data_IF_600599270907
#
_entry.id   IF_600599270907
#
_cell.length_a   1.000
_cell.length_b   1.000
_cell.length_c   1.000
_cell.angle_alpha   90.00
_cell.angle_beta   90.00
_cell.angle_gamma   90.00
#
_symmetry.space_group_name_H-M   'P 1'
#
loop_
_entity.id
_entity.type
_entity.pdbx_description
1 polymer ?
#
# COMPACT_ATOMS: atom_id res chain seq x y z
N UNK A 1 -15.16 -13.63 -2.83
CA UNK A 1 -14.08 -13.60 -3.40
C UNK A 1 -13.63 -15.01 -3.52
N UNK A 2 -13.45 -15.70 -2.45
CA UNK A 2 -12.81 -17.57 -2.58
C UNK A 2 -14.19 -18.19 -3.90
N UNK A 3 -15.22 -18.09 -3.75
CA UNK A 3 -16.07 -18.74 -5.10
C UNK A 3 -15.71 -17.91 -6.39
N UNK A 4 -15.09 -17.27 -6.60
CA UNK A 4 -14.95 -16.82 -7.63
C UNK A 4 -13.19 -17.20 -8.39
N UNK A 5 -12.46 -18.04 -7.40
CA UNK A 5 -11.08 -18.39 -7.47
C UNK A 5 -10.98 -19.57 -7.24
N UNK A 6 -11.81 -20.67 -7.69
CA UNK A 6 -11.72 -21.87 -7.36
C UNK A 6 -10.58 -23.13 -7.49
N UNK A 7 -9.98 -22.21 -8.35
CA UNK A 7 -8.60 -22.48 -8.96
C UNK A 7 -7.69 -22.20 -7.72
N UNK A 8 -7.50 -21.13 -7.33
CA UNK A 8 -6.57 -20.73 -6.34
C UNK A 8 -6.49 -21.52 -4.49
N UNK A 9 -7.87 -21.87 -4.61
CA UNK A 9 -8.21 -22.40 -3.75
C UNK A 9 -9.19 -23.79 -3.98
N UNK A 10 -8.18 -24.45 -4.17
CA UNK A 10 -8.92 -26.38 -4.13
C UNK A 10 -9.08 -27.19 -3.04
N UNK A 11 -9.35 -26.23 -1.62
CA UNK A 11 -9.84 -26.51 -0.79
C UNK A 11 -11.40 -26.05 0.08
N UNK A 12 -11.54 -24.71 -0.73
CA UNK A 12 -12.79 -24.05 -0.92
C UNK A 12 -12.84 -23.53 0.40
N UNK A 13 -11.50 -22.42 0.84
CA UNK A 13 -11.57 -21.59 1.66
C UNK A 13 -12.58 -20.68 1.94
N UNK A 14 -13.33 -20.45 3.14
CA UNK A 14 -14.47 -19.13 3.23
C UNK A 14 -14.25 -18.30 2.61
N UNK A 15 -12.83 -17.53 2.82
CA UNK A 15 -12.78 -16.08 2.17
C UNK A 15 -12.44 -15.20 3.73
N UNK A 16 -12.79 -14.21 2.91
CA UNK A 16 -12.58 -12.61 4.25
C UNK A 16 -14.03 -12.30 5.12
N UNK A 17 -14.21 -12.67 6.07
CA UNK A 17 -15.01 -12.03 6.81
C UNK A 17 -14.62 -11.15 8.41
N UNK A 18 -15.99 -10.51 8.28
CA UNK A 18 -15.31 -9.23 9.57
C UNK A 18 -15.54 -10.05 11.14
N UNK A 19 -15.72 -11.17 11.33
CA UNK A 19 -15.92 -12.18 12.40
C UNK A 19 -14.19 -12.84 12.56
N UNK A 20 -13.23 -12.55 11.84
CA UNK A 20 -11.90 -13.68 12.24
C UNK A 20 -11.36 -12.45 13.14
N UNK A 21 -11.32 -13.57 14.25
CA UNK A 21 -10.42 -12.98 15.31
C UNK A 21 -8.67 -13.39 15.01
N UNK A 22 -8.22 -12.46 15.63
CA UNK A 22 -6.22 -12.71 15.60
C UNK A 22 -6.03 -13.91 16.26
N UNK A 23 -5.18 -14.66 15.99
CA UNK A 23 -4.39 -15.99 16.18
C UNK A 23 -3.41 -15.61 16.57
N UNK A 24 -3.16 -15.62 17.98
CA UNK A 24 -1.82 -15.41 18.63
C UNK A 24 -1.62 -14.93 19.51
N UNK A 25 -0.41 -15.19 20.92
CA UNK A 25 0.15 -14.92 21.52
C UNK A 25 0.51 -13.28 22.42
N UNK A 26 0.19 -12.45 20.99
CA UNK A 26 0.01 -11.64 20.89
C UNK A 26 -1.32 -10.51 21.55
N UNK A 27 -1.72 -11.17 22.29
CA UNK A 27 -3.14 -10.57 22.30
C UNK A 27 -3.40 -9.50 23.03
N UNK A 28 -2.28 -9.36 23.84
CA UNK A 28 -1.68 -8.22 24.99
C UNK A 28 -1.50 -6.61 24.11
N UNK A 29 -0.73 -6.86 23.00
CA UNK A 29 -0.42 -5.56 22.19
C UNK A 29 -2.14 -4.93 21.11
N UNK A 30 -2.64 -5.88 20.41
CA UNK A 30 -3.13 -5.73 19.77
C UNK A 30 -4.97 -5.06 20.27
N UNK A 31 -5.41 -4.25 20.47
CA UNK A 31 -6.37 -3.34 20.89
C UNK A 31 -7.63 -4.15 20.11
N UNK A 32 -7.66 -4.31 18.96
CA UNK A 32 -8.38 -4.55 18.60
C UNK A 32 -8.85 -5.97 18.21
N UNK A 33 -10.12 -6.98 18.37
CA UNK A 33 -10.56 -7.79 18.53
C UNK A 33 -10.74 -8.64 17.15
N UNK A 34 -10.63 -7.96 15.71
CA UNK A 34 -11.10 -9.14 14.61
C UNK A 34 -10.31 -8.36 13.59
N UNK A 35 -9.88 -8.84 12.50
CA UNK A 35 -8.59 -8.55 11.66
C UNK A 35 -9.01 -7.71 10.69
N UNK A 36 -8.47 -7.15 10.68
CA UNK A 36 -8.84 -5.97 9.22
C UNK A 36 -8.72 -6.18 7.76
N UNK A 37 -9.42 -6.39 6.62
CA UNK A 37 -9.36 -6.97 5.13
C UNK A 37 -7.86 -7.25 5.06
N UNK A 38 -7.65 -5.77 5.01
CA UNK A 38 -5.94 -5.53 4.84
C UNK A 38 -4.80 -6.21 5.05
N UNK A 39 -5.15 -6.35 6.87
CA UNK A 39 -4.31 -7.80 7.58
C UNK A 39 -4.52 -9.01 6.44
N UNK A 40 -5.55 -9.51 6.42
CA UNK A 40 -6.07 -10.74 5.69
C UNK A 40 -5.05 -11.35 4.88
N UNK A 41 -5.24 -9.87 3.73
CA UNK A 41 -5.28 -10.08 2.25
C UNK A 41 -3.53 -10.01 2.08
N UNK A 42 -2.64 -8.86 3.22
CA UNK A 42 -0.90 -8.91 3.39
C UNK A 42 -0.84 -10.46 4.03
N UNK A 43 -1.44 -11.26 4.76
CA UNK A 43 -1.44 -12.36 5.02
C UNK A 43 -1.18 -13.46 4.07
N UNK A 44 -2.11 -13.11 3.55
CA UNK A 44 -2.58 -14.43 2.18
C UNK A 44 -1.55 -14.08 1.11
N UNK A 45 -1.29 -12.86 0.88
CA UNK A 45 -0.03 -12.49 -0.11
C UNK A 45 1.34 -12.93 0.25
N UNK A 46 1.73 -13.35 1.24
CA UNK A 46 3.19 -13.58 1.96
C UNK A 46 3.74 -15.05 1.82
N UNK A 47 4.51 -15.51 0.97
CA UNK A 47 5.09 -16.36 0.56
C UNK A 47 5.64 -17.06 2.11
N UNK A 48 5.28 -17.81 2.56
CA UNK A 48 5.71 -18.71 3.85
C UNK A 48 6.54 -20.15 3.44
N UNK A 49 7.40 -20.72 4.19
CA UNK A 49 7.65 -22.32 3.85
C UNK A 49 6.85 -23.33 3.86
N UNK A 50 6.01 -23.42 5.52
CA UNK A 50 5.19 -23.88 5.76
C UNK A 50 3.74 -24.00 4.73
N UNK A 51 3.58 -23.26 4.16
CA UNK A 51 1.93 -22.98 3.52
C UNK A 51 1.93 -23.84 2.13
N UNK A 52 1.21 -24.11 1.79
CA UNK A 52 0.88 -24.41 -0.04
C UNK A 52 1.03 -23.11 -1.01
N UNK A 53 2.28 -23.66 -2.00
CA UNK A 53 2.22 -23.03 -3.08
C UNK A 53 1.21 -22.17 -4.34
N UNK A 54 0.07 -22.94 -4.01
CA UNK A 54 -1.14 -22.93 -4.75
C UNK A 54 -1.15 -21.55 -5.41
N UNK A 55 -1.79 -21.13 -4.62
CA UNK A 55 -2.16 -19.35 -4.91
C UNK A 55 -1.00 -18.53 -5.74
N UNK A 56 0.26 -19.00 -5.00
CA UNK A 56 1.55 -18.00 -5.77
C UNK A 56 1.99 -18.62 -7.19
N UNK A 57 1.66 -19.73 -7.26
CA UNK A 57 2.13 -20.45 -9.28
C UNK A 57 0.82 -20.21 -9.91
N UNK A 58 -0.24 -19.40 -9.50
CA UNK A 58 -1.69 -19.18 -10.28
C UNK A 58 -1.08 -17.63 -11.45
N UNK A 59 0.00 -17.99 -11.33
CA UNK A 59 0.24 -16.88 -12.81
C UNK A 59 -1.10 -15.94 -12.93
N UNK A 60 -1.08 -15.51 -14.31
CA UNK A 60 -2.05 -14.39 -14.73
C UNK A 60 -3.09 -14.29 -13.50
N UNK A 61 -3.63 -15.55 -13.20
CA UNK A 61 -4.71 -15.77 -12.35
C UNK A 61 -4.58 -14.68 -10.65
N UNK A 62 -3.40 -15.35 -10.50
CA UNK A 62 -3.26 -14.85 -9.35
C UNK A 62 -2.71 -13.19 -9.31
N UNK A 63 -2.31 -12.64 -10.41
CA UNK A 63 -2.69 -11.71 -10.71
C UNK A 63 -3.79 -10.61 -10.74
N UNK A 64 -5.20 -11.30 -11.16
CA UNK A 64 -6.35 -10.56 -10.96
C UNK A 64 -6.88 -10.98 -9.84
N UNK A 65 -6.39 -11.77 -9.37
CA UNK A 65 -6.78 -11.69 -7.18
C UNK A 65 -6.16 -10.70 -6.39
N UNK A 66 -4.73 -10.42 -6.89
CA UNK A 66 -4.15 -9.78 -6.22
C UNK A 66 -4.81 -7.93 -6.35
N UNK A 67 -5.31 -7.79 -7.90
CA UNK A 67 -6.03 -6.72 -8.53
C UNK A 67 -7.51 -6.70 -7.78
N UNK A 68 -8.30 -7.45 -7.61
CA UNK A 68 -9.26 -7.75 -6.90
C UNK A 68 -9.25 -7.17 -4.69
N UNK A 69 -8.44 -7.58 -4.84
CA UNK A 69 -7.71 -8.01 -3.36
C UNK A 69 -7.93 -6.34 -3.44
N UNK A 70 -6.98 -5.95 -3.85
CA UNK A 70 -6.54 -4.16 -3.86
C UNK A 70 -7.90 -3.20 -4.03
N UNK A 71 -8.75 -3.43 -4.86
CA UNK A 71 -10.10 -2.88 -4.89
C UNK A 71 -10.96 -3.03 -3.91
N UNK A 72 -11.08 -4.39 -2.71
CA UNK A 72 -11.91 -3.72 -1.42
C UNK A 72 -11.37 -3.63 -0.50
N UNK A 73 -9.73 -3.45 -0.54
CA UNK A 73 -9.00 -2.56 0.62
C UNK A 73 -9.52 -1.26 0.40
N UNK A 74 -9.17 -0.75 -1.52
CA UNK A 74 -9.20 0.66 -0.77
C UNK A 74 -10.95 1.24 -1.03
N UNK A 75 -12.01 0.20 -1.33
CA UNK A 75 -13.10 0.35 -1.39
C UNK A 75 -13.62 0.61 0.69
N UNK A 76 -12.89 -0.24 1.38
CA UNK A 76 -12.73 -0.48 3.14
C UNK A 76 -12.20 1.22 3.36
N UNK A 77 -11.53 1.58 2.99
CA UNK A 77 -10.49 2.65 3.15
C UNK A 77 -11.44 4.26 2.96
N UNK A 78 -12.02 4.13 1.84
CA UNK A 78 -12.99 5.11 1.04
C UNK A 78 -14.40 5.15 2.37
N UNK A 79 -15.12 3.69 2.93
CA UNK A 79 -15.82 3.55 3.22
C UNK A 79 -15.52 4.38 4.71
N UNK A 80 -14.69 3.86 5.23
CA UNK A 80 -13.71 4.42 6.60
C UNK A 80 -13.64 5.89 6.16
N UNK A 81 -13.41 6.47 5.20
CA UNK A 81 -13.53 8.10 4.97
C UNK A 81 -14.39 8.70 4.95
N UNK A 82 -15.44 8.05 3.95
CA UNK A 82 -17.41 8.75 4.28
C UNK A 82 -18.03 8.44 5.69
N UNK A 83 -17.70 7.75 6.69
CA UNK A 83 -17.91 7.26 7.76
C UNK A 83 -17.63 8.34 8.61
N UNK A 84 -16.12 8.36 8.97
CA UNK A 84 -15.50 9.36 9.71
C UNK A 84 -15.13 10.91 9.41
N UNK A 85 -15.81 11.34 8.29
CA UNK A 85 -16.00 12.59 8.01
C UNK A 85 -16.24 13.31 8.82
N UNK A 86 -17.00 13.51 9.80
CA UNK A 86 -17.47 14.21 11.16
C UNK A 86 -15.94 14.65 12.01
N UNK A 87 -15.19 13.24 12.31
CA UNK A 87 -14.02 13.44 12.88
C UNK A 87 -13.10 13.86 12.21
N UNK A 88 -13.01 13.88 10.48
CA UNK A 88 -11.08 14.14 10.05
C UNK A 88 -11.55 16.03 9.67
N UNK A 89 -13.16 16.51 9.71
CA UNK A 89 -13.40 17.89 9.39
C UNK A 89 -12.90 18.50 11.34
N UNK A 90 -13.43 17.75 11.85
CA UNK A 90 -12.71 18.34 13.59
C UNK A 90 -11.70 18.56 13.78
N UNK A 91 -10.82 17.21 13.29
CA UNK A 91 -9.42 17.50 12.80
C UNK A 91 -8.90 18.17 12.43
N UNK A 92 -9.23 18.37 10.74
CA UNK A 92 -8.87 19.61 9.83
C UNK A 92 -8.95 20.80 10.95
N UNK A 93 -10.47 21.27 11.27
CA UNK A 93 -10.67 22.89 12.24
C UNK A 93 -9.31 22.72 13.24
N UNK A 94 -9.18 21.37 14.08
CA UNK A 94 -8.75 21.80 14.66
C UNK A 94 -7.25 22.10 14.48
N UNK A 95 -6.36 21.56 13.51
CA UNK A 95 -5.50 21.64 12.80
C UNK A 95 -5.12 23.15 12.17
N UNK A 96 -6.03 23.70 11.59
CA UNK A 96 -5.94 25.16 10.98
C UNK A 96 -5.78 25.80 12.22
N UNK A 97 -6.79 25.61 13.27
CA UNK A 97 -7.16 26.61 14.67
C UNK A 97 -5.22 26.76 15.14
N UNK A 98 -4.65 25.50 15.44
CA UNK A 98 -3.48 25.34 15.63
C UNK A 98 -2.17 26.47 14.72
N UNK A 99 -2.13 26.28 13.56
CA UNK A 99 -1.59 26.70 12.62
C UNK A 99 -1.82 28.04 12.30
N UNK A 100 -2.91 28.75 12.43
CA UNK A 100 -3.11 30.65 13.11
C UNK A 100 -2.91 30.78 14.38
N UNK A 101 -3.09 30.02 15.26
CA UNK A 101 -2.38 30.11 16.49
C UNK A 101 -0.31 30.68 16.29
N UNK A 102 0.05 29.51 15.52
CA UNK A 102 1.70 29.53 15.23
C UNK A 102 1.31 30.54 14.42
N UNK A 103 0.94 31.32 14.34
CA UNK A 103 1.06 32.64 13.01
C UNK A 103 1.28 31.88 11.52
N UNK A 104 1.34 31.01 11.18
CA UNK A 104 1.56 30.11 9.90
C UNK A 104 0.40 30.74 9.11
N UNK A 105 0.43 31.38 7.50
CA UNK A 105 -0.33 32.35 7.38
C UNK A 105 -1.22 31.59 6.11
N UNK A 106 -0.91 30.24 6.12
CA UNK A 106 -1.18 29.16 4.96
C UNK A 106 -1.70 27.97 5.42
N UNK A 107 -3.21 28.24 5.32
CA UNK A 107 -4.15 27.55 5.93
C UNK A 107 -4.49 26.55 4.54
N UNK A 108 -3.90 26.16 3.86
CA UNK A 108 -4.70 25.45 2.75
C UNK A 108 -4.07 24.04 2.94
N UNK A 109 -5.36 22.99 3.28
CA UNK A 109 -5.39 21.81 2.59
C UNK A 109 -5.41 20.76 3.04
N UNK A 110 -5.78 19.78 4.54
CA UNK A 110 -5.97 19.00 5.06
C UNK A 110 -6.98 17.70 5.35
N UNK A 111 -7.20 17.19 4.09
CA UNK A 111 -8.09 16.53 3.83
C UNK A 111 -8.26 15.28 1.89
N UNK A 112 -7.06 15.16 1.90
CA UNK A 112 -6.96 14.21 0.75
C UNK A 112 -6.90 12.93 0.73
N UNK A 113 -7.94 12.07 0.16
CA UNK A 113 -7.81 11.04 -0.21
C UNK A 113 -6.77 10.70 -1.15
N UNK A 114 -5.76 9.98 -1.11
CA UNK A 114 -4.94 9.82 -1.78
C UNK A 114 -5.30 9.31 -3.61
N UNK A 115 -5.12 9.93 -4.37
CA UNK A 115 -5.89 9.92 -5.93
C UNK A 115 -6.61 10.52 -6.19
N UNK A 116 -7.68 11.31 -4.99
CA UNK A 116 -8.65 12.17 -5.44
C UNK A 116 -8.72 13.31 -6.05
N UNK A 117 -9.33 14.71 -6.59
CA UNK A 117 -8.87 15.89 -6.96
C UNK A 117 -8.33 16.33 -6.56
N UNK A 118 -8.64 16.19 -4.99
CA UNK A 118 -7.91 17.51 -4.05
C UNK A 118 -6.51 16.94 -3.79
N UNK A 119 -5.93 15.71 -3.51
CA UNK A 119 -5.03 15.26 -3.39
C UNK A 119 -4.06 15.77 -4.51
N UNK A 120 -4.72 15.72 -6.10
CA UNK A 120 -3.72 15.94 -7.03
C UNK A 120 -3.82 18.01 -7.23
N UNK A 121 -4.60 18.40 -6.74
CA UNK A 121 -4.01 19.99 -6.72
C UNK A 121 -3.67 20.03 -5.79
N UNK A 122 -3.71 19.66 -4.51
CA UNK A 122 -2.27 19.76 -3.42
C UNK A 122 -0.92 19.25 -3.62
N UNK A 123 -0.94 18.64 -4.61
CA UNK A 123 0.69 17.78 -5.49
C UNK A 123 1.06 18.90 -6.10
N UNK A 124 0.13 19.67 -6.68
CA UNK A 124 0.17 20.63 -8.09
C UNK A 124 0.56 21.95 -7.12
N UNK A 125 0.15 22.46 -6.35
CA UNK A 125 0.23 23.54 -5.46
C UNK A 125 1.91 23.01 -4.73
N UNK A 126 2.24 21.78 -4.44
CA UNK A 126 3.73 21.44 -3.79
C UNK A 126 4.78 21.78 -4.37
N UNK A 127 4.81 20.92 -6.09
CA UNK A 127 5.48 21.35 -7.05
C UNK A 127 5.48 22.83 -7.70
N UNK A 128 4.63 23.16 -7.45
CA UNK A 128 4.67 25.03 -7.69
C UNK A 128 5.45 25.99 -6.85
N UNK A 129 5.53 25.42 -5.79
CA UNK A 129 6.09 25.84 -4.63
C UNK A 129 7.73 25.12 -4.70
N UNK A 130 7.96 24.04 -5.09
CA UNK A 130 9.23 24.15 -5.33
C UNK A 130 9.72 24.38 -6.60
N UNK A 131 8.96 24.48 -7.47
CA UNK A 131 9.44 25.59 -9.25
C UNK A 131 10.09 26.91 -8.58
N UNK A 132 9.40 27.46 -7.71
CA UNK A 132 9.73 28.73 -7.41
C UNK A 132 10.44 28.89 -6.70
N UNK A 133 11.11 27.83 -5.90
CA UNK A 133 12.39 27.77 -4.79
C UNK A 133 13.70 27.61 -5.69
N UNK A 134 13.69 26.16 -6.32
CA UNK A 134 14.82 25.66 -6.91
C UNK A 134 14.69 25.89 -8.22
N UNK A 135 13.57 26.30 -8.61
CA UNK A 135 13.93 26.53 -10.22
C UNK A 135 13.03 25.46 -10.72
N UNK A 136 12.95 26.23 -12.46
CA UNK A 136 12.01 24.90 -13.29
C UNK A 136 12.71 24.14 -13.46
N UNK A 137 12.18 22.38 -13.11
CA UNK A 137 12.54 21.12 -13.55
C UNK A 137 13.67 20.73 -14.83
N UNK A 138 14.67 20.52 -15.35
CA UNK A 138 15.65 20.30 -16.33
C UNK A 138 15.44 18.77 -16.40
N UNK A 139 15.27 18.53 -15.67
CA UNK A 139 15.45 16.25 -16.03
C UNK A 139 14.00 15.80 -15.63
N UNK A 140 13.27 14.84 -15.94
CA UNK A 140 12.48 14.19 -15.37
C UNK A 140 13.09 12.88 -15.74
N UNK A 141 13.31 12.30 -14.59
CA UNK A 141 13.78 10.66 -13.94
C UNK A 141 12.82 9.81 -13.87
N UNK A 142 12.93 8.65 -14.17
CA UNK A 142 11.82 7.39 -14.64
C UNK A 142 12.74 6.21 -13.93
N UNK A 143 12.13 5.66 -12.76
CA UNK A 143 12.51 4.68 -11.94
C UNK A 143 11.51 3.95 -11.95
N UNK A 144 11.94 2.67 -12.54
CA UNK A 144 11.53 1.38 -12.70
C UNK A 144 12.01 0.51 -11.62
N UNK A 145 11.07 -0.74 -11.56
CA UNK A 145 11.82 -1.56 -10.69
C UNK A 145 12.28 -2.80 -11.67
N UNK A 146 13.03 -2.95 -11.08
CA UNK A 146 14.44 -4.33 -11.87
C UNK A 146 13.90 -5.65 -11.26
N UNK A 147 13.24 -6.90 -11.80
CA UNK A 147 13.13 -8.02 -11.87
C UNK A 147 14.58 -8.60 -11.92
N UNK A 148 15.61 -7.76 -12.52
CA UNK A 148 16.60 -8.85 -12.65
C UNK A 148 17.77 -8.54 -10.89
N UNK A 149 17.05 -7.79 -10.01
CA UNK A 149 18.04 -7.68 -8.56
C UNK A 149 18.09 -9.32 -7.94
N UNK A 150 19.15 -9.05 -7.12
CA UNK A 150 19.60 -10.03 -6.30
C UNK A 150 18.64 -10.80 -5.36
N UNK A 151 18.26 -9.56 -4.69
CA UNK A 151 17.08 -9.95 -3.69
C UNK A 151 15.59 -10.87 -4.36
N UNK A 152 15.37 -10.36 -5.49
CA UNK A 152 14.24 -11.18 -6.39
C UNK A 152 14.48 -12.21 -6.60
N UNK A 153 16.01 -12.33 -7.70
CA UNK A 153 16.35 -13.59 -7.75
C UNK A 153 16.66 -14.76 -6.65
N UNK A 154 16.93 -14.40 -5.31
CA UNK A 154 17.17 -15.38 -4.02
C UNK A 154 15.83 -15.87 -4.09
N UNK A 155 15.05 -14.36 -3.64
CA UNK A 155 13.81 -15.05 -3.14
C UNK A 155 12.66 -16.18 -4.66
N UNK A 156 13.33 -16.00 -5.75
CA UNK A 156 12.20 -16.83 -6.76
C UNK A 156 12.74 -18.25 -6.76
N UNK A 157 14.64 -18.30 -6.57
CA UNK A 157 15.26 -20.08 -6.39
C UNK A 157 14.83 -20.06 -5.32
N UNK A 158 14.34 -19.67 -4.05
CA UNK A 158 14.01 -20.28 -2.59
C UNK A 158 12.67 -20.90 -2.62
N UNK A 159 12.24 -20.01 -3.23
CA UNK A 159 10.12 -20.48 -3.37
C UNK A 159 9.85 -21.54 -4.43
N UNK A 160 10.62 -21.35 -5.81
CA UNK A 160 10.35 -21.78 -6.56
C UNK A 160 11.10 -21.35 -8.08
N UNK A 161 11.06 -22.25 -9.27
CA UNK A 161 11.34 -21.62 -10.90
C UNK A 161 10.40 -20.78 -11.52
N UNK A 162 9.47 -19.68 -10.70
CA UNK A 162 8.60 -18.63 -11.61
C UNK A 162 9.53 -17.40 -11.87
N UNK A 163 8.77 -17.02 -13.32
CA UNK A 163 9.40 -15.99 -13.66
C UNK A 163 9.02 -14.55 -12.57
N UNK A 164 9.92 -13.71 -12.51
CA UNK A 164 9.68 -12.59 -11.93
C UNK A 164 8.74 -11.91 -12.20
N UNK A 165 8.21 -12.08 -13.36
CA UNK A 165 6.62 -10.95 -14.11
C UNK A 165 5.69 -11.90 -13.53
N UNK A 166 5.28 -13.03 -13.17
CA UNK A 166 4.57 -13.74 -12.36
C UNK A 166 4.40 -12.93 -10.95
N UNK A 167 5.36 -12.46 -10.71
CA UNK A 167 5.51 -12.52 -9.20
C UNK A 167 5.90 -10.96 -9.02
N UNK A 168 4.88 -10.29 -9.24
CA UNK A 168 4.82 -8.67 -9.32
C UNK A 168 5.00 -8.02 -7.91
N UNK A 169 4.42 -8.84 -6.83
CA UNK A 169 4.62 -8.39 -5.43
C UNK A 169 6.29 -8.67 -4.95
N UNK A 170 7.10 -9.03 -5.13
CA UNK A 170 8.06 -9.74 -4.78
C UNK A 170 8.78 -7.99 -5.53
N UNK A 171 9.11 -8.13 -6.60
CA UNK A 171 9.54 -6.97 -7.36
C UNK A 171 9.02 -5.25 -6.77
N UNK A 172 8.16 -5.38 -6.72
CA UNK A 172 7.91 -4.27 -5.64
C UNK A 172 7.98 -4.15 -4.28
N UNK A 173 8.17 -5.09 -3.71
CA UNK A 173 8.86 -4.80 -2.44
C UNK A 173 9.98 -5.08 -2.47
N UNK A 174 10.86 -5.60 -3.03
CA UNK A 174 12.39 -5.05 -3.34
C UNK A 174 12.68 -4.14 -3.69
N UNK A 175 11.66 -3.44 -4.33
CA UNK A 175 12.08 -1.75 -4.88
C UNK A 175 11.45 -0.93 -3.54
N UNK A 176 10.66 -0.83 -2.78
CA UNK A 176 10.86 -0.54 -1.60
C UNK A 176 11.05 -0.48 -0.79
N UNK A 177 11.92 -2.05 -0.53
CA UNK A 177 12.79 -1.79 -0.07
C UNK A 177 14.33 -1.16 -0.03
N UNK A 178 14.57 -1.32 -1.74
CA UNK A 178 15.85 -0.42 -2.13
C UNK A 178 15.64 1.24 -1.60
N UNK A 179 14.29 1.89 -1.49
CA UNK A 179 14.13 3.04 -1.42
C UNK A 179 14.62 3.69 -0.31
N UNK A 180 14.44 2.53 0.73
CA UNK A 180 14.72 2.96 2.46
C UNK A 180 16.23 2.60 2.38
N UNK A 181 17.05 2.45 1.89
CA UNK A 181 18.34 1.96 2.25
C UNK A 181 18.97 3.34 1.91
N UNK A 182 18.93 4.06 0.64
CA UNK A 182 19.61 4.79 0.17
C UNK A 182 19.03 6.88 0.79
N UNK A 183 20.24 7.39 0.84
CA UNK A 183 20.06 8.48 1.56
C UNK A 183 19.47 9.45 0.92
N UNK A 184 20.16 9.52 -0.20
CA UNK A 184 19.41 10.27 -1.81
C UNK A 184 18.11 9.51 -2.22
N UNK A 185 17.43 8.65 -2.08
CA UNK A 185 16.27 8.13 -2.05
C UNK A 185 15.15 8.74 -0.99
N UNK A 186 15.31 8.75 0.42
CA UNK A 186 14.94 9.18 1.69
C UNK A 186 14.67 11.05 1.26
N UNK A 187 15.31 11.76 0.58
CA UNK A 187 15.73 12.84 0.55
C UNK A 187 14.99 13.40 -0.91
N UNK A 188 14.95 13.04 -1.98
CA UNK A 188 14.55 13.32 -3.41
C UNK A 188 12.56 12.33 -3.58
N UNK A 189 12.95 11.46 -2.81
CA UNK A 189 11.40 10.66 -3.26
C UNK A 189 10.82 10.84 -1.64
N UNK A 190 10.54 11.88 -0.90
CA UNK A 190 9.32 11.85 -0.64
C UNK A 190 7.86 12.71 -0.87
N UNK A 191 7.87 12.55 -2.36
CA UNK A 191 6.81 12.94 -3.07
C UNK A 191 6.35 11.82 -3.51
N UNK A 192 5.56 10.71 -2.35
CA UNK A 192 4.39 10.05 -2.98
C UNK A 192 4.42 8.97 -4.28
N UNK A 193 5.44 8.27 -4.48
CA UNK A 193 5.34 7.19 -5.76
C UNK A 193 5.09 6.07 -5.11
N UNK A 194 4.14 5.44 -4.61
CA UNK A 194 4.04 3.94 -4.14
C UNK A 194 3.15 3.48 -3.68
N UNK A 195 2.16 3.48 -4.03
CA UNK A 195 0.52 3.14 -3.55
C UNK A 195 -0.51 1.41 -4.01
N UNK A 196 0.13 1.31 -5.18
CA UNK A 196 -0.43 -0.03 -5.96
C UNK A 196 -0.45 -1.48 -4.76
N UNK A 197 0.95 -1.14 -4.36
CA UNK A 197 0.79 -2.97 -3.70
C UNK A 197 1.91 -2.77 -2.14
N UNK A 198 2.09 -1.12 -1.87
CA UNK A 198 2.83 -1.13 -0.45
C UNK A 198 1.80 -0.91 0.17
N UNK A 199 0.54 -1.04 0.58
CA UNK A 199 -0.74 -1.27 1.17
C UNK A 199 -1.03 -2.59 1.69
N UNK A 200 -0.42 -3.90 1.13
CA UNK A 200 -0.53 -5.10 1.64
C UNK A 200 1.00 -5.52 2.17
N UNK A 201 1.45 -4.77 2.51
CA UNK A 201 3.08 -4.99 2.90
C UNK A 201 3.38 -4.91 4.74
N UNK A 202 2.71 -4.31 5.36
CA UNK A 202 2.75 -4.36 6.87
C UNK A 202 1.36 -4.71 7.37
N UNK A 203 1.70 -5.25 8.94
CA UNK A 203 0.41 -5.66 9.28
C UNK A 203 0.47 -4.28 10.34
#
# INVERSE_FOLDING_TARGET
MALQYPMLFPYGDSGFHLRIPYAGENEKTIQREYLTVREYYAYQLQTRLSEGKTMTRGGRLYHQFIVDAYTIIEEERLKFNRLNQKKLRADLYNNVCDAVGRGDSDSKSLGTFVGGPRYMVKNYHDAMVLCRTYGNPHLFVTITANPGWEDVKEHLQKYGNDTADDRPEITTRAFHSSQGRNSFWTTVCRLNFSYLLILLSYP
#
